data_IF_735447335699
#
_entry.id   IF_735447335699
#
_cell.length_a   1.000
_cell.length_b   1.000
_cell.length_c   1.000
_cell.angle_alpha   90.00
_cell.angle_beta   90.00
_cell.angle_gamma   90.00
#
_symmetry.space_group_name_H-M   'P 1'
#
loop_
_entity.id
_entity.type
_entity.pdbx_description
1 polymer ?
#
# COMPACT_ATOMS: atom_id res chain seq x y z
N UNK A 1 -6.19 8.25 5.99
CA UNK A 1 -5.27 7.87 4.55
C UNK A 1 -5.50 9.14 3.80
N UNK A 2 -4.83 9.48 2.67
CA UNK A 2 -4.34 10.79 2.19
C UNK A 2 -3.35 10.31 1.24
N UNK A 3 -3.51 11.06 -0.07
CA UNK A 3 -2.72 11.36 -1.13
C UNK A 3 -1.01 11.45 -0.55
N UNK A 4 -0.26 10.92 -0.63
CA UNK A 4 1.12 10.57 -0.76
C UNK A 4 1.77 9.89 0.57
N UNK A 5 1.09 9.75 1.96
CA UNK A 5 0.86 8.43 2.22
C UNK A 5 1.55 7.54 2.06
N UNK A 6 2.52 6.84 2.47
CA UNK A 6 3.37 5.62 2.22
C UNK A 6 2.55 4.77 3.34
N UNK A 7 2.07 2.99 3.08
CA UNK A 7 1.82 1.86 3.72
C UNK A 7 2.68 1.04 3.74
N UNK A 8 3.09 0.25 4.38
CA UNK A 8 3.85 -0.90 4.49
C UNK A 8 2.70 -2.55 4.08
N UNK A 9 2.81 -2.57 3.16
CA UNK A 9 1.93 -4.31 3.06
C UNK A 9 2.38 -5.47 4.15
N UNK A 10 1.55 -5.77 5.07
CA UNK A 10 1.07 -6.86 6.34
C UNK A 10 1.79 -8.14 5.56
N UNK A 11 2.42 -8.50 6.94
CA UNK A 11 2.70 -10.08 6.94
C UNK A 11 1.75 -10.87 6.92
N UNK A 12 2.18 -11.73 6.19
CA UNK A 12 1.05 -12.81 5.49
C UNK A 12 -0.08 -12.18 4.69
N UNK A 13 0.07 -11.55 4.14
CA UNK A 13 -0.88 -10.63 2.96
C UNK A 13 -0.06 -10.73 1.25
N UNK A 14 -0.47 -11.00 0.39
CA UNK A 14 0.49 -10.78 -1.11
C UNK A 14 1.16 -9.90 -1.02
N UNK A 15 1.05 -8.73 -0.51
CA UNK A 15 1.94 -7.37 -0.31
C UNK A 15 2.75 -7.41 1.07
N UNK A 16 3.19 -8.70 1.52
CA UNK A 16 4.28 -8.57 2.70
C UNK A 16 5.77 -7.59 2.42
N UNK A 17 5.88 -6.51 3.13
CA UNK A 17 7.21 -6.73 2.35
C UNK A 17 7.26 -5.21 1.71
N UNK A 18 6.03 -5.42 0.91
CA UNK A 18 5.81 -4.28 -0.27
C UNK A 18 5.65 -2.72 0.36
N UNK A 19 6.21 -1.83 -0.29
CA UNK A 19 5.41 -0.26 0.04
C UNK A 19 4.91 0.20 -0.93
N UNK A 20 3.76 0.65 -0.89
CA UNK A 20 2.35 1.16 -1.41
C UNK A 20 2.65 2.82 -0.84
N UNK A 21 2.07 3.71 -2.02
CA UNK A 21 2.02 4.77 -1.63
C UNK A 21 0.95 4.98 -2.77
N UNK A 22 0.30 6.04 -2.14
CA UNK A 22 -1.26 6.75 -2.27
C UNK A 22 -1.24 7.42 -3.39
N UNK A 23 -1.90 7.34 -4.46
CA UNK A 23 -1.47 7.93 -5.81
C UNK A 23 -2.59 9.01 -5.87
N UNK A 24 -4.30 8.25 -5.73
CA UNK A 24 -5.35 8.97 -5.08
C UNK A 24 -5.94 8.41 -4.56
N UNK A 25 -7.30 9.23 -3.76
CA UNK A 25 -8.34 8.36 -2.63
C UNK A 25 -9.34 9.50 -3.10
N UNK A 26 -10.84 8.23 -3.58
CA UNK A 26 -11.94 8.67 -3.89
C UNK A 26 -12.80 8.43 -2.51
N UNK A 27 -14.35 7.99 -2.87
CA UNK A 27 -15.11 7.73 -1.87
C UNK A 27 -15.12 6.86 -1.67
N UNK A 28 -14.96 5.46 -2.01
CA UNK A 28 -14.49 4.21 -1.75
C UNK A 28 -13.36 3.25 -2.54
N UNK A 29 -12.59 3.85 -3.20
CA UNK A 29 -11.62 3.29 -3.46
C UNK A 29 -9.81 3.79 -3.24
N UNK A 30 -8.78 3.70 -3.44
CA UNK A 30 -7.62 3.93 -3.34
C UNK A 30 -7.07 3.74 -4.59
N UNK A 31 -5.82 4.42 -4.72
CA UNK A 31 -5.35 4.27 -6.39
C UNK A 31 -3.88 4.42 -5.60
N UNK A 32 -2.92 3.27 -5.76
CA UNK A 32 -1.46 3.67 -5.16
C UNK A 32 -0.65 2.54 -6.23
N UNK A 33 0.56 3.65 -5.78
CA UNK A 33 2.00 2.96 -6.38
C UNK A 33 2.63 2.11 -5.58
N UNK A 34 3.53 0.53 -6.37
CA UNK A 34 4.14 -0.06 -5.51
C UNK A 34 5.62 0.41 -5.76
N UNK A 35 6.57 0.30 -4.27
CA UNK A 35 8.02 0.60 -4.91
C UNK A 35 8.76 -0.57 -5.59
N UNK A 36 7.85 -1.78 -5.97
CA UNK A 36 8.36 -2.88 -6.90
C UNK A 36 7.28 -3.52 -7.49
N UNK A 37 7.81 -4.02 -8.80
CA UNK A 37 6.61 -5.24 -9.09
C UNK A 37 6.03 -6.30 -8.47
N UNK A 38 4.67 -6.57 -7.92
CA UNK A 38 3.94 -7.17 -7.06
C UNK A 38 3.69 -8.33 -8.28
N UNK A 39 3.56 -9.38 -7.85
CA UNK A 39 3.15 -10.24 -8.06
C UNK A 39 1.58 -10.64 -7.52
N UNK A 40 0.30 -9.89 -7.80
CA UNK A 40 -0.61 -10.00 -6.99
C UNK A 40 -1.91 -10.31 -8.03
N UNK A 41 -1.94 -11.77 -7.73
CA UNK A 41 -3.47 -12.92 -8.03
C UNK A 41 -2.81 -13.29 -9.39
N UNK A 42 -1.43 -13.48 -9.83
CA UNK A 42 -1.06 -14.02 -11.19
C UNK A 42 -0.57 -12.83 -12.13
N UNK A 43 -0.29 -11.76 -11.76
CA UNK A 43 -0.66 -10.29 -12.30
C UNK A 43 0.40 -9.35 -11.91
N UNK A 44 1.34 -9.15 -12.84
CA UNK A 44 2.27 -8.81 -12.22
C UNK A 44 2.34 -7.05 -12.33
N UNK A 45 2.26 -6.05 -11.63
CA UNK A 45 1.73 -5.08 -11.66
C UNK A 45 3.30 -3.94 -10.70
N UNK A 46 2.47 -2.60 -11.11
CA UNK A 46 3.41 -1.88 -10.15
C UNK A 46 2.17 -0.66 -9.46
N UNK A 47 1.01 -1.16 -9.15
CA UNK A 47 0.18 -0.58 -8.81
C UNK A 47 -0.81 -0.75 -9.01
N UNK A 48 -2.24 -0.94 -8.22
CA UNK A 48 -3.37 -1.21 -8.32
C UNK A 48 -4.42 -0.14 -7.56
N UNK A 49 -5.57 -0.07 -8.17
CA UNK A 49 -6.82 0.47 -7.71
C UNK A 49 -7.90 -1.06 -6.43
N UNK A 50 -8.12 -0.45 -5.82
CA UNK A 50 -8.32 -1.31 -4.42
C UNK A 50 -9.51 -0.24 -3.77
N UNK A 51 -9.95 -1.13 -2.89
CA UNK A 51 -11.53 -0.33 -2.02
C UNK A 51 -10.77 0.07 -0.91
N UNK A 52 -10.93 0.71 -0.60
CA UNK A 52 -10.48 1.83 1.01
C UNK A 52 -10.70 0.39 2.21
N UNK A 53 -11.52 -0.75 1.88
CA UNK A 53 -11.43 -1.70 3.04
C UNK A 53 -10.22 -2.81 2.45
N UNK A 54 -10.42 -3.19 1.34
CA UNK A 54 -9.08 -3.81 1.00
C UNK A 54 -8.03 -3.58 1.59
N UNK A 55 -7.74 -2.37 1.49
CA UNK A 55 -6.57 -1.46 1.63
C UNK A 55 -6.33 -1.24 2.96
N UNK A 56 -6.83 -1.29 3.68
CA UNK A 56 -6.76 -1.40 4.98
C UNK A 56 -6.47 -2.61 5.82
N UNK A 57 -7.11 -3.45 5.22
CA UNK A 57 -6.85 -4.99 5.61
C UNK A 57 -5.34 -5.47 5.23
N UNK A 58 -5.05 -4.80 4.13
CA UNK A 58 -4.14 -5.80 3.21
C UNK A 58 -2.37 -4.64 4.19
N UNK A 59 -2.36 -3.66 4.21
CA UNK A 59 -1.47 -2.61 4.50
C UNK A 59 -1.85 -2.36 5.70
N UNK A 60 -0.44 -2.08 6.26
CA UNK A 60 -0.46 -0.79 7.74
C UNK A 60 -0.09 0.30 7.30
N UNK A 61 -0.62 1.48 8.28
CA UNK A 61 0.15 2.93 8.27
C UNK A 61 1.93 2.48 8.66
N UNK A 62 2.78 2.97 8.04
CA UNK A 62 4.63 3.65 8.57
C UNK A 62 4.45 4.42 8.84
N UNK A 63 4.06 5.15 10.43
CA UNK A 63 4.03 6.72 11.03
C UNK A 63 6.14 6.72 10.81
N UNK A 64 6.49 7.23 10.12
CA UNK A 64 7.70 7.64 10.19
C UNK A 64 8.03 8.54 11.52
N UNK A 65 8.09 8.20 12.47
CA UNK A 65 8.59 9.03 13.41
C UNK A 65 10.02 9.24 13.24
N UNK A 66 10.08 11.03 13.28
CA UNK A 66 11.38 11.29 12.62
C UNK A 66 12.98 10.53 12.80
N UNK A 67 13.09 10.02 12.23
CA UNK A 67 14.36 9.73 11.79
C UNK A 67 15.74 9.08 12.68
N UNK A 68 15.12 8.03 13.55
CA UNK A 68 16.03 6.59 13.67
C UNK A 68 14.72 5.66 13.70
N UNK A 69 15.88 4.03 12.73
CA UNK A 69 15.39 2.96 13.08
C UNK A 69 15.63 2.17 14.08
N UNK A 70 14.34 1.45 14.62
CA UNK A 70 14.58 0.37 15.74
C UNK A 70 14.24 -0.96 14.90
#
# INVERSE_FOLDING_TARGET
MHTGEVWLGRTGTPYAGVSATIDDVTTRNVVLSYDRVVDAHGVQTIGEVMTQKKFERMFEQIVYEQGELF
#
